data_IF_593251197167
#
_entry.id   IF_593251197167
#
_cell.length_a   1.000
_cell.length_b   1.000
_cell.length_c   1.000
_cell.angle_alpha   90.00
_cell.angle_beta   90.00
_cell.angle_gamma   90.00
#
_symmetry.space_group_name_H-M   'P 1'
#
loop_
_entity.id
_entity.type
_entity.pdbx_description
1 polymer ?
#
# COMPACT_ATOMS: atom_id res chain seq x y z
N UNK A 1 9.32 25.31 -4.67
CA UNK A 1 7.94 24.96 -5.38
C UNK A 1 7.41 23.38 -5.16
N UNK A 2 6.89 22.57 -5.26
CA UNK A 2 6.80 21.49 -5.38
C UNK A 2 5.28 21.19 -6.68
N UNK A 3 6.06 19.65 -6.94
CA UNK A 3 5.07 19.05 -8.17
C UNK A 3 4.36 18.05 -7.75
N UNK A 4 2.88 18.09 -7.82
CA UNK A 4 2.05 16.93 -7.52
C UNK A 4 1.96 16.16 -8.28
N UNK A 5 2.30 15.28 -8.23
CA UNK A 5 2.00 13.90 -9.46
C UNK A 5 1.33 12.54 -8.26
N UNK A 6 0.63 11.59 -9.41
CA UNK A 6 0.85 10.46 -9.34
C UNK A 6 2.01 9.32 -9.60
N UNK A 7 2.23 8.23 -8.89
CA UNK A 7 3.46 7.35 -8.72
C UNK A 7 2.78 5.89 -9.27
N UNK A 8 1.72 5.54 -8.51
CA UNK A 8 0.72 4.68 -9.03
C UNK A 8 -0.08 4.81 -8.96
N UNK A 9 -0.75 3.82 -9.40
CA UNK A 9 -2.43 3.98 -10.07
C UNK A 9 -2.90 2.72 -10.23
N UNK A 10 -3.76 1.51 -9.04
CA UNK A 10 -4.05 0.48 -9.72
C UNK A 10 -5.48 0.90 -9.16
N UNK A 11 -6.41 0.44 -10.04
CA UNK A 11 -7.95 0.37 -10.39
C UNK A 11 -8.56 -0.97 -9.78
N UNK A 12 -9.33 -0.86 -9.09
CA UNK A 12 -10.11 -2.37 -9.05
C UNK A 12 -11.34 -2.47 -10.07
N UNK A 13 -11.34 -3.55 -11.20
CA UNK A 13 -12.31 -2.70 -11.71
C UNK A 13 -13.38 -3.70 -11.76
N UNK A 14 -14.41 -4.22 -12.89
CA UNK A 14 -15.03 -5.59 -13.50
C UNK A 14 -14.76 -5.72 -14.96
N UNK A 15 -14.37 -6.57 -15.49
CA UNK A 15 -13.97 -6.73 -16.35
C UNK A 15 -14.87 -8.34 -17.60
N UNK A 16 -16.15 -8.42 -16.81
CA UNK A 16 -16.88 -9.46 -16.81
C UNK A 16 -17.52 -9.11 -18.46
N UNK A 17 -17.70 -7.99 -19.07
CA UNK A 17 -18.00 -7.75 -20.02
C UNK A 17 -16.81 -6.87 -20.82
N UNK A 18 -15.80 -7.48 -20.77
CA UNK A 18 -14.33 -7.03 -21.43
C UNK A 18 -14.70 -6.88 -22.82
N UNK A 19 -14.46 -6.00 -23.89
CA UNK A 19 -14.29 -6.93 -25.11
C UNK A 19 -13.33 -5.51 -25.76
N UNK A 20 -12.02 -5.53 -26.36
CA UNK A 20 -11.07 -5.00 -26.44
C UNK A 20 -11.29 -4.29 -27.58
N UNK A 21 -11.16 -2.99 -27.93
CA UNK A 21 -11.19 -2.41 -29.29
C UNK A 21 -10.05 -2.62 -30.00
N UNK A 22 -10.26 -2.12 -31.53
CA UNK A 22 -9.26 -2.25 -31.98
C UNK A 22 -7.42 -1.13 -32.47
N UNK A 23 -7.82 -0.05 -31.29
CA UNK A 23 -7.27 0.59 -31.06
C UNK A 23 -6.47 0.31 -29.90
N UNK A 24 -6.67 -0.52 -29.29
CA UNK A 24 -6.19 -1.08 -27.90
C UNK A 24 -5.70 -2.87 -28.73
N UNK A 25 -4.22 -3.15 -28.02
CA UNK A 25 -3.93 -4.49 -28.64
C UNK A 25 -3.71 -5.29 -26.81
N UNK A 26 -3.98 -6.32 -26.48
CA UNK A 26 -3.70 -6.70 -25.02
C UNK A 26 -3.62 -8.46 -25.34
N UNK A 27 -2.41 -7.61 -25.12
CA UNK A 27 -1.53 -8.99 -25.29
C UNK A 27 -1.59 -10.33 -24.08
N UNK A 28 -1.93 -11.10 -24.02
CA UNK A 28 -2.07 -12.38 -22.94
C UNK A 28 -0.81 -12.94 -23.04
N UNK A 29 -0.24 -12.64 -21.16
CA UNK A 29 0.90 -13.13 -20.69
C UNK A 29 0.79 -14.71 -20.88
N UNK A 30 1.74 -15.35 -20.71
CA UNK A 30 1.56 -17.44 -20.61
C UNK A 30 1.52 -17.43 -19.16
N UNK A 31 1.20 -16.70 -17.93
CA UNK A 31 1.21 -16.62 -16.75
C UNK A 31 0.34 -15.49 -16.26
N UNK A 32 -0.38 -15.61 -15.66
CA UNK A 32 -0.74 -14.78 -14.42
C UNK A 32 -0.52 -14.75 -13.10
N UNK A 33 -1.29 -13.96 -12.31
CA UNK A 33 -0.31 -13.69 -10.86
C UNK A 33 -0.87 -14.59 -9.37
N UNK A 34 -0.13 -14.58 -8.30
CA UNK A 34 -1.15 -15.41 -7.43
C UNK A 34 -2.22 -15.69 -7.19
N UNK A 35 -2.78 -13.61 -7.40
CA UNK A 35 -4.04 -13.53 -7.34
C UNK A 35 -5.17 -14.18 -7.90
N UNK A 36 -4.93 -13.65 -9.89
CA UNK A 36 -5.61 -13.65 -10.47
C UNK A 36 -4.75 -14.67 -12.07
N UNK A 37 -6.09 -15.47 -12.52
CA UNK A 37 -5.65 -16.18 -13.66
C UNK A 37 -4.66 -15.87 -14.98
N UNK A 38 -5.70 -14.12 -15.45
CA UNK A 38 -5.14 -14.23 -16.81
C UNK A 38 -4.43 -12.39 -15.94
N UNK A 39 -3.37 -12.29 -16.87
CA UNK A 39 -2.82 -11.10 -17.26
C UNK A 39 -2.55 -10.63 -18.62
N UNK A 40 -2.78 -9.32 -18.81
CA UNK A 40 -2.51 -8.62 -20.07
C UNK A 40 -1.83 -7.37 -20.04
N UNK A 41 -0.56 -7.16 -20.70
CA UNK A 41 -0.17 -6.08 -20.98
C UNK A 41 -0.95 -5.36 -22.40
N UNK A 42 -1.36 -4.34 -21.88
CA UNK A 42 -2.05 -3.47 -22.34
C UNK A 42 -1.26 -2.32 -23.81
N UNK A 43 -1.33 -2.26 -24.86
CA UNK A 43 -1.06 -1.56 -25.85
C UNK A 43 -1.74 -0.40 -26.36
N UNK A 44 -1.04 0.84 -26.83
CA UNK A 44 -1.99 1.91 -27.16
C UNK A 44 -1.10 2.05 -28.66
N UNK A 45 -1.31 2.16 -29.73
CA UNK A 45 -0.25 2.68 -30.83
C UNK A 45 1.09 2.29 -30.57
N UNK A 46 0.96 0.85 -30.33
CA UNK A 46 2.30 0.12 -29.93
C UNK A 46 3.64 0.66 -28.78
N UNK A 47 3.05 1.26 -27.53
CA UNK A 47 2.79 1.83 -26.51
C UNK A 47 2.28 0.90 -25.48
N UNK A 48 3.48 0.39 -24.23
CA UNK A 48 2.83 -0.41 -23.36
C UNK A 48 2.18 1.39 -22.33
N UNK A 49 0.60 0.81 -21.96
CA UNK A 49 -0.37 1.83 -21.16
C UNK A 49 -0.29 1.28 -19.75
N UNK A 50 -0.64 0.06 -19.91
CA UNK A 50 -1.39 -0.46 -18.74
C UNK A 50 -1.05 -2.07 -18.74
N UNK A 51 -1.37 -2.45 -17.39
CA UNK A 51 -0.74 -4.11 -17.19
C UNK A 51 -2.61 -4.27 -16.45
N UNK A 52 -2.91 -5.27 -16.78
CA UNK A 52 -4.63 -6.01 -16.57
C UNK A 52 -4.46 -7.38 -16.34
N UNK A 53 -4.99 -7.35 -14.93
CA UNK A 53 -4.87 -8.85 -14.34
C UNK A 53 -6.34 -9.02 -13.73
N UNK A 54 -7.11 -10.51 -14.49
CA UNK A 54 -7.99 -10.61 -14.06
C UNK A 54 -8.64 -12.15 -13.83
N UNK A 55 -9.73 -12.49 -13.99
CA UNK A 55 -10.39 -13.66 -13.17
C UNK A 55 -9.68 -14.30 -12.34
N UNK A 56 -10.31 -13.86 -10.66
CA UNK A 56 -9.51 -14.19 -9.38
C UNK A 56 -9.75 -16.09 -9.48
N UNK A 57 -8.45 -16.01 -8.93
CA UNK A 57 -8.36 -17.43 -8.39
C UNK A 57 -9.28 -18.09 -7.74
N UNK A 58 -9.38 -17.19 -6.37
CA UNK A 58 -10.17 -17.60 -5.38
C UNK A 58 -11.56 -17.03 -5.50
N UNK A 59 -12.40 -18.04 -4.50
CA UNK A 59 -14.15 -17.78 -4.91
C UNK A 59 -14.42 -16.95 -3.99
N UNK A 60 -13.55 -16.54 -3.26
CA UNK A 60 -14.02 -14.94 -1.97
C UNK A 60 -13.94 -13.83 -2.90
N UNK A 61 -13.36 -13.70 -4.15
CA UNK A 61 -13.70 -12.96 -5.10
C UNK A 61 -14.73 -12.88 -5.84
N UNK A 62 -15.19 -11.53 -6.47
CA UNK A 62 -16.45 -11.37 -7.69
C UNK A 62 -16.05 -11.89 -8.99
N UNK A 63 -16.52 -13.35 -9.67
CA UNK A 63 -15.86 -13.79 -10.65
C UNK A 63 -15.74 -12.32 -11.98
N UNK A 64 -15.11 -12.30 -12.98
CA UNK A 64 -14.70 -11.61 -13.76
C UNK A 64 -13.95 -9.93 -13.19
N UNK A 65 -13.55 -9.90 -11.83
CA UNK A 65 -13.44 -8.91 -11.80
C UNK A 65 -11.24 -9.01 -11.70
N UNK A 66 -10.79 -7.34 -11.90
CA UNK A 66 -9.75 -7.14 -12.24
C UNK A 66 -8.54 -6.18 -11.60
N UNK A 67 -8.11 -6.43 -11.59
CA UNK A 67 -6.84 -4.93 -11.04
C UNK A 67 -6.28 -4.04 -12.51
N UNK A 68 -6.75 -3.29 -12.78
CA UNK A 68 -5.76 -2.26 -14.49
C UNK A 68 -5.08 -1.01 -13.36
N UNK A 69 -3.72 -1.79 -13.66
CA UNK A 69 -2.58 -1.20 -13.24
C UNK A 69 -1.94 -0.04 -14.55
N UNK A 70 -2.54 1.37 -14.42
CA UNK A 70 -1.58 2.51 -15.41
C UNK A 70 -0.13 2.18 -15.21
N UNK A 71 0.36 2.60 -16.28
CA UNK A 71 2.16 2.51 -16.20
C UNK A 71 2.77 4.18 -16.15
N UNK A 72 3.80 4.01 -15.25
CA UNK A 72 4.17 5.16 -15.32
C UNK A 72 4.36 6.47 -16.20
N UNK A 73 4.78 5.96 -17.39
CA UNK A 73 4.52 7.20 -18.60
C UNK A 73 3.49 7.61 -18.64
N UNK A 74 2.13 7.10 -18.73
CA UNK A 74 1.13 7.29 -18.96
C UNK A 74 0.37 8.58 -17.92
N UNK A 75 0.59 8.24 -16.78
CA UNK A 75 0.64 8.85 -15.13
C UNK A 75 1.04 10.42 -15.61
N UNK A 76 2.20 11.04 -16.50
CA UNK A 76 2.75 11.79 -16.82
C UNK A 76 1.95 12.92 -17.93
N UNK A 77 1.53 11.99 -18.60
CA UNK A 77 1.04 12.75 -19.60
C UNK A 77 -0.06 13.70 -19.52
N UNK A 78 -0.08 14.53 -20.06
CA UNK A 78 -0.97 15.94 -20.34
C UNK A 78 -2.72 15.67 -20.18
N UNK A 79 -3.27 14.49 -21.17
CA UNK A 79 -4.53 13.95 -21.07
C UNK A 79 -4.75 12.64 -20.19
N UNK A 80 -4.36 12.75 -18.86
CA UNK A 80 -4.47 11.64 -18.35
C UNK A 80 -5.65 10.90 -17.77
N UNK A 81 -6.79 12.24 -18.03
CA UNK A 81 -7.91 11.97 -17.44
C UNK A 81 -9.01 11.20 -18.42
N UNK A 82 -8.69 11.68 -19.62
CA UNK A 82 -9.74 11.29 -21.20
C UNK A 82 -8.39 10.41 -21.29
N UNK A 83 -7.27 9.52 -20.93
CA UNK A 83 -6.59 8.35 -21.89
C UNK A 83 -7.56 7.55 -20.74
N UNK A 84 -7.08 7.43 -19.39
CA UNK A 84 -7.49 6.18 -18.75
C UNK A 84 -9.42 6.23 -19.16
N UNK A 85 -10.07 7.13 -18.62
CA UNK A 85 -11.52 6.42 -19.12
C UNK A 85 -12.07 6.57 -20.14
N UNK A 86 -11.06 6.86 -21.85
CA UNK A 86 -11.52 6.21 -22.86
C UNK A 86 -10.71 4.53 -22.79
N UNK A 87 -10.01 4.08 -22.51
CA UNK A 87 -8.99 3.04 -22.03
C UNK A 87 -9.83 2.23 -21.54
N UNK A 88 -10.62 2.53 -20.11
CA UNK A 88 -11.90 2.06 -19.67
C UNK A 88 -13.56 1.35 -20.00
N UNK A 89 -13.87 2.66 -20.99
CA UNK A 89 -15.01 2.60 -21.15
C UNK A 89 -15.05 2.00 -22.94
N UNK A 90 -14.03 2.29 -23.64
CA UNK A 90 -14.08 1.83 -25.28
C UNK A 90 -14.27 0.46 -24.94
N UNK A 91 -13.07 -0.66 -23.63
CA UNK A 91 -12.85 -1.87 -23.43
C UNK A 91 -14.10 -2.55 -23.00
N UNK A 92 -14.90 -1.87 -22.25
CA UNK A 92 -15.76 -1.80 -21.57
C UNK A 92 -15.37 -2.91 -19.81
N UNK A 93 -14.47 -2.32 -19.64
CA UNK A 93 -13.76 -1.91 -18.38
C UNK A 93 -14.30 -0.94 -17.27
N UNK A 94 -15.29 -1.91 -16.42
CA UNK A 94 -15.81 -0.50 -15.41
C UNK A 94 -15.25 -0.75 -14.43
N UNK A 95 -15.40 0.68 -13.68
CA UNK A 95 -14.59 1.06 -12.42
C UNK A 95 -15.55 0.81 -10.93
N UNK A 96 -14.60 0.07 -10.62
CA UNK A 96 -15.32 -0.16 -9.04
C UNK A 96 -14.56 0.94 -7.87
N UNK A 97 -13.43 0.62 -7.70
CA UNK A 97 -12.83 1.45 -6.81
C UNK A 97 -10.86 1.60 -7.14
N UNK A 98 -10.66 2.73 -6.11
CA UNK A 98 -8.72 2.40 -6.81
C UNK A 98 -8.49 1.81 -5.33
N UNK A 99 -7.47 0.82 -5.64
CA UNK A 99 -6.99 -0.56 -4.76
C UNK A 99 -5.63 -0.39 -4.43
N UNK A 100 -4.87 0.67 -5.27
CA UNK A 100 -3.65 1.51 -4.74
C UNK A 100 -3.42 2.68 -5.57
N UNK A 101 -3.20 3.86 -5.04
CA UNK A 101 -2.71 5.30 -5.29
C UNK A 101 -1.81 5.53 -4.52
N UNK A 102 -0.57 5.69 -5.27
CA UNK A 102 0.54 6.94 -4.66
C UNK A 102 1.32 7.98 -5.44
N UNK A 103 0.62 9.00 -4.20
CA UNK A 103 0.63 10.34 -4.71
C UNK A 103 1.91 10.76 -4.24
N UNK A 104 2.93 11.75 -4.76
CA UNK A 104 3.66 11.99 -4.44
C UNK A 104 3.98 13.95 -4.89
N UNK A 105 5.02 14.04 -4.09
CA UNK A 105 5.53 15.78 -4.28
C UNK A 105 6.85 15.63 -4.29
N UNK A 106 7.47 16.54 -5.96
CA UNK A 106 8.88 16.21 -6.22
C UNK A 106 9.19 17.92 -5.49
N UNK A 107 10.27 17.84 -5.43
CA UNK A 107 10.98 19.47 -4.68
C UNK A 107 12.10 19.30 -4.54
N UNK A 108 13.15 20.53 -4.40
CA UNK A 108 14.90 20.53 -4.28
C UNK A 108 14.90 20.22 -2.72
N UNK A 109 14.25 21.13 -2.71
CA UNK A 109 14.61 21.36 -0.67
C UNK A 109 13.43 21.51 0.39
N UNK A 110 13.08 21.21 1.31
CA UNK A 110 12.21 21.69 2.62
C UNK A 110 12.32 23.16 2.61
N UNK A 111 11.22 23.81 2.75
CA UNK A 111 11.56 25.51 3.75
C UNK A 111 12.42 25.09 4.89
N UNK A 112 13.19 26.30 4.91
CA UNK A 112 14.70 26.17 6.35
C UNK A 112 15.41 24.89 6.06
N UNK A 113 15.10 24.58 5.62
CA UNK A 113 16.32 23.27 5.27
C UNK A 113 16.79 22.92 3.65
N UNK A 114 17.88 24.03 2.94
CA UNK A 114 18.29 24.13 2.18
C UNK A 114 19.23 22.82 1.41
N UNK A 115 19.26 22.20 2.58
CA UNK A 115 20.49 21.28 2.80
C UNK A 115 19.61 19.71 3.74
N UNK A 116 18.75 18.90 2.28
CA UNK A 116 17.67 17.91 3.50
C UNK A 116 18.76 17.01 4.52
N UNK A 117 19.68 16.93 4.58
CA UNK A 117 21.18 16.35 5.71
C UNK A 117 20.45 16.97 6.82
N UNK A 118 20.42 18.17 7.00
CA UNK A 118 20.08 18.96 7.97
C UNK A 118 18.81 18.82 8.26
N UNK A 119 17.81 18.39 7.65
CA UNK A 119 16.32 18.42 7.77
C UNK A 119 16.40 16.73 8.88
N UNK A 120 17.09 15.58 8.00
CA UNK A 120 17.45 14.31 8.90
C UNK A 120 18.08 14.54 9.98
N UNK A 121 18.72 15.13 10.37
CA UNK A 121 19.77 15.31 11.40
C UNK A 121 18.73 15.99 12.39
N UNK A 122 17.95 17.12 12.29
CA UNK A 122 16.96 17.51 13.17
C UNK A 122 16.13 16.36 13.75
N UNK A 123 15.49 15.97 12.89
CA UNK A 123 14.95 15.10 13.22
C UNK A 123 15.19 14.02 13.69
N UNK A 124 16.19 13.22 13.72
CA UNK A 124 16.94 12.04 14.49
C UNK A 124 17.82 12.73 15.65
N UNK A 125 17.90 13.94 15.94
CA UNK A 125 18.50 14.69 17.54
C UNK A 125 17.14 15.00 17.93
N UNK A 126 16.11 14.74 17.48
CA UNK A 126 14.80 15.12 18.10
C UNK A 126 15.05 16.66 18.31
N UNK A 127 15.22 17.45 17.25
CA UNK A 127 14.74 19.27 17.19
C UNK A 127 13.79 19.34 16.20
N UNK A 128 13.17 18.11 15.55
CA UNK A 128 11.63 18.22 15.35
C UNK A 128 10.79 16.53 15.36
N UNK A 129 9.80 16.85 16.15
CA UNK A 129 8.99 15.70 16.23
C UNK A 129 7.83 15.57 15.04
N UNK A 130 7.79 13.71 15.24
CA UNK A 130 6.90 13.52 13.80
C UNK A 130 5.57 12.96 15.27
N UNK A 131 4.49 14.01 14.26
CA UNK A 131 2.79 13.46 15.31
C UNK A 131 2.26 12.17 14.57
N UNK A 132 2.30 11.29 15.39
CA UNK A 132 1.69 10.31 15.02
C UNK A 132 2.42 9.04 14.51
N UNK A 133 3.36 9.25 14.55
CA UNK A 133 4.29 7.91 14.59
C UNK A 133 4.74 7.36 15.54
N UNK A 134 5.11 5.86 16.10
CA UNK A 134 5.72 5.55 16.98
C UNK A 134 6.74 4.63 16.54
N UNK A 135 6.73 4.31 15.14
CA UNK A 135 7.68 3.47 14.38
C UNK A 135 8.18 4.21 12.72
N UNK A 136 9.61 4.23 12.16
CA UNK A 136 10.14 4.51 11.51
C UNK A 136 11.21 3.91 10.81
N UNK A 137 11.88 3.65 9.67
CA UNK A 137 12.43 3.62 9.13
C UNK A 137 13.33 4.10 8.43
N UNK A 138 14.99 4.89 8.61
CA UNK A 138 15.60 5.47 7.92
C UNK A 138 16.68 4.51 6.99
N UNK A 139 16.88 5.28 5.90
CA UNK A 139 18.36 4.90 4.92
C UNK A 139 19.46 5.47 4.88
N UNK A 140 20.52 4.97 5.30
CA UNK A 140 21.99 5.87 4.86
C UNK A 140 22.74 5.13 4.01
N UNK A 141 23.39 5.67 3.59
CA UNK A 141 24.99 5.59 2.72
C UNK A 141 24.54 4.19 1.70
N UNK A 142 23.15 4.43 1.18
CA UNK A 142 22.42 3.41 -0.03
C UNK A 142 22.37 1.96 0.69
N UNK A 143 23.29 1.46 1.78
CA UNK A 143 23.70 -0.67 2.11
C UNK A 143 23.28 -0.15 3.18
N UNK A 144 22.40 0.92 4.08
CA UNK A 144 22.16 0.25 5.26
C UNK A 144 20.96 0.56 5.51
N UNK A 145 20.16 -0.21 6.28
CA UNK A 145 18.46 0.08 6.34
C UNK A 145 17.99 -0.08 7.69
N UNK A 146 17.68 1.41 8.72
CA UNK A 146 17.65 1.16 10.13
C UNK A 146 16.18 1.10 10.80
N UNK A 147 15.55 0.13 10.85
CA UNK A 147 14.29 0.29 11.78
C UNK A 147 14.34 0.55 12.84
N UNK A 148 13.86 2.10 13.04
CA UNK A 148 14.26 2.81 14.32
C UNK A 148 12.38 2.98 15.26
N UNK A 149 12.78 2.82 16.34
CA UNK A 149 12.27 3.61 17.30
C UNK A 149 12.66 4.63 18.24
N UNK A 150 12.19 5.75 17.84
CA UNK A 150 12.36 7.20 19.12
C UNK A 150 13.47 6.77 20.16
N UNK A 151 13.53 5.72 20.91
CA UNK A 151 14.45 4.76 21.72
C UNK A 151 15.66 4.79 21.59
N UNK A 152 15.66 4.10 20.20
CA UNK A 152 17.15 3.68 19.72
C UNK A 152 17.66 4.57 18.64
N UNK A 153 17.85 5.81 18.90
CA UNK A 153 18.04 7.01 17.47
C UNK A 153 19.58 7.48 18.12
N UNK A 154 20.38 7.10 19.43
CA UNK A 154 21.32 7.34 19.97
C UNK A 154 22.15 7.06 18.90
N UNK A 155 22.84 5.76 18.49
CA UNK A 155 23.63 5.35 17.32
C UNK A 155 23.33 5.80 16.02
N UNK A 156 22.34 6.84 15.65
CA UNK A 156 22.47 7.03 14.15
C UNK A 156 22.94 8.63 13.96
N UNK A 157 23.40 9.23 15.16
CA UNK A 157 23.67 10.81 15.17
C UNK A 157 25.45 10.80 14.33
N UNK A 158 25.82 10.14 13.79
CA UNK A 158 27.37 10.25 12.96
C UNK A 158 27.27 11.06 12.03
N UNK A 159 27.71 12.46 11.82
CA UNK A 159 28.28 13.13 10.87
C UNK A 159 28.90 12.29 9.41
N UNK A 160 28.99 10.96 9.96
CA UNK A 160 29.38 10.44 8.24
C UNK A 160 27.90 9.67 7.50
N UNK A 161 27.00 10.03 7.99
CA UNK A 161 25.98 8.95 7.33
C UNK A 161 24.93 10.44 6.07
N UNK A 162 25.14 10.00 4.95
CA UNK A 162 24.27 10.82 4.20
C UNK A 162 23.14 10.23 4.17
N UNK A 163 21.72 10.68 4.31
CA UNK A 163 20.57 10.03 4.43
C UNK A 163 19.61 9.99 3.20
N UNK A 164 19.06 9.12 2.59
CA UNK A 164 18.41 8.85 2.11
C UNK A 164 17.06 8.61 1.51
N UNK A 165 16.39 8.21 2.81
CA UNK A 165 15.21 7.74 2.84
C UNK A 165 14.86 7.64 4.15
N UNK A 166 13.48 8.31 4.26
CA UNK A 166 12.55 7.99 5.66
C UNK A 166 11.42 7.73 5.21
N UNK A 167 10.85 6.58 6.14
CA UNK A 167 9.72 5.98 6.15
C UNK A 167 8.77 6.26 7.17
N UNK A 168 7.09 6.56 6.74
CA UNK A 168 6.88 6.30 7.96
C UNK A 168 5.52 5.30 7.79
N UNK A 169 5.02 4.49 8.47
CA UNK A 169 4.02 3.46 8.20
C UNK A 169 4.56 1.90 8.01
N UNK A 170 4.03 1.08 7.91
CA UNK A 170 4.55 -0.57 7.18
C UNK A 170 4.25 -0.82 5.97
N UNK A 171 4.57 -1.71 5.33
CA UNK A 171 4.53 -1.81 4.21
C UNK A 171 2.98 -2.19 4.02
N UNK A 172 2.52 -3.15 4.75
CA UNK A 172 1.17 -3.61 4.68
C UNK A 172 0.41 -2.28 5.40
N UNK A 173 0.52 -1.22 5.45
CA UNK A 173 0.00 -0.09 6.34
C UNK A 173 -1.26 0.25 5.59
N UNK A 174 -2.59 0.70 5.83
CA UNK A 174 -3.35 1.71 4.93
C UNK A 174 -2.77 2.60 4.12
N UNK A 175 -2.24 3.40 4.80
CA UNK A 175 -1.47 4.48 4.80
C UNK A 175 0.35 4.63 4.86
N UNK A 176 1.14 4.68 4.13
CA UNK A 176 2.12 4.93 3.97
C UNK A 176 2.87 6.35 3.89
N UNK A 177 3.84 6.87 4.12
CA UNK A 177 4.48 8.39 3.70
C UNK A 177 6.05 7.68 3.99
N UNK A 178 6.61 8.13 2.38
CA UNK A 178 7.68 8.22 2.29
C UNK A 178 8.56 9.51 1.83
N UNK A 179 10.00 9.54 2.04
CA UNK A 179 10.87 10.58 1.53
C UNK A 179 11.64 10.16 1.16
N UNK A 180 12.78 9.93 0.22
CA UNK A 180 13.61 9.72 -1.00
C UNK A 180 14.20 10.96 -1.43
N UNK A 181 15.44 10.77 -2.00
CA UNK A 181 16.49 11.33 -2.80
C UNK A 181 15.84 10.58 -4.46
N UNK A 182 15.19 11.51 -4.95
CA UNK A 182 14.74 10.87 -6.31
C UNK A 182 15.39 10.88 -7.61
N UNK A 183 16.71 11.85 -7.32
CA UNK A 183 18.14 12.05 -8.06
C UNK A 183 18.78 10.73 -8.01
N UNK A 184 18.69 10.36 -6.80
CA UNK A 184 19.74 9.33 -6.60
C UNK A 184 19.03 8.12 -7.08
N UNK A 185 17.71 7.49 -6.72
CA UNK A 185 16.82 6.58 -7.94
C UNK A 185 16.91 6.84 -9.26
N UNK A 186 17.21 8.20 -10.01
CA UNK A 186 17.61 8.26 -11.25
C UNK A 186 18.82 8.16 -11.97
N UNK A 187 19.75 8.02 -10.76
CA UNK A 187 21.23 7.67 -11.12
C UNK A 187 21.06 5.93 -11.21
N UNK A 188 20.90 5.24 -10.00
CA UNK A 188 21.20 3.95 -9.69
C UNK A 188 20.10 3.28 -10.85
N UNK A 189 18.69 3.57 -11.42
CA UNK A 189 18.05 2.64 -12.10
C UNK A 189 18.07 2.69 -13.75
N UNK A 190 17.34 3.59 -14.35
CA UNK A 190 17.55 4.24 -15.63
C UNK A 190 16.55 5.83 -15.46
N UNK A 191 17.26 6.71 -16.08
CA UNK A 191 16.53 7.90 -16.27
C UNK A 191 15.16 7.95 -17.31
N UNK A 192 14.16 8.45 -16.84
CA UNK A 192 12.62 8.50 -17.02
C UNK A 192 12.29 9.82 -17.47
N UNK A 193 12.34 10.10 -18.85
CA UNK A 193 13.00 11.30 -19.52
C UNK A 193 11.23 12.04 -19.32
N UNK A 194 10.49 11.25 -19.14
CA UNK A 194 8.68 12.19 -18.91
C UNK A 194 9.17 12.88 -17.77
N UNK A 195 9.69 12.09 -16.36
CA UNK A 195 9.68 12.99 -14.94
C UNK A 195 10.73 14.15 -15.12
N UNK A 196 11.38 13.95 -15.88
CA UNK A 196 12.48 15.04 -15.81
C UNK A 196 11.81 16.39 -16.74
N UNK A 197 11.04 15.96 -17.60
CA UNK A 197 10.08 16.88 -18.53
C UNK A 197 9.31 17.39 -17.50
N UNK A 198 8.61 16.49 -16.85
CA UNK A 198 7.69 16.97 -15.55
C UNK A 198 8.25 17.81 -14.72
N UNK A 199 9.32 17.89 -14.23
CA UNK A 199 9.98 18.73 -13.37
C UNK A 199 10.37 19.84 -14.10
N UNK A 200 11.09 19.66 -15.56
CA UNK A 200 11.68 21.21 -15.91
C UNK A 200 10.28 22.21 -16.65
N UNK A 201 9.07 21.81 -16.58
CA UNK A 201 7.75 22.39 -16.79
C UNK A 201 7.18 22.67 -15.14
N UNK A 202 7.50 22.48 -14.30
CA UNK A 202 7.38 23.30 -13.30
C UNK A 202 8.33 23.48 -12.23
N UNK A 203 9.56 24.15 -12.89
CA UNK A 203 10.51 24.54 -12.16
C UNK A 203 11.39 24.13 -11.45
N UNK A 204 11.63 22.68 -11.17
CA UNK A 204 12.44 21.86 -10.19
C UNK A 204 13.80 21.85 -11.07
N UNK A 205 14.85 21.89 -10.29
CA UNK A 205 16.15 22.27 -10.83
C UNK A 205 16.79 20.92 -10.63
N UNK A 206 16.91 19.83 -11.88
CA UNK A 206 17.27 19.06 -12.08
C UNK A 206 18.76 19.04 -11.89
N UNK A 207 19.32 19.71 -11.74
CA UNK A 207 21.34 19.90 -11.68
C UNK A 207 20.94 20.25 -10.00
N UNK A 208 20.18 20.28 -8.87
CA UNK A 208 20.25 19.80 -7.80
C UNK A 208 19.54 18.62 -7.17
N UNK A 209 19.61 17.88 -6.16
CA UNK A 209 19.13 16.92 -5.64
C UNK A 209 17.71 17.45 -5.37
N UNK A 210 16.80 16.21 -6.49
CA UNK A 210 15.30 16.45 -6.58
C UNK A 210 14.88 15.47 -5.29
N UNK A 211 14.53 15.50 -4.27
CA UNK A 211 13.49 14.96 -3.33
C UNK A 211 12.31 14.59 -3.38
N UNK A 212 11.44 13.45 -3.37
CA UNK A 212 10.20 12.86 -3.22
C UNK A 212 10.36 12.46 -1.52
N UNK A 213 8.40 13.14 -1.81
CA UNK A 213 7.69 12.91 -0.24
C UNK A 213 6.17 11.82 -1.20
N UNK A 214 6.27 10.80 -0.73
CA UNK A 214 5.00 10.09 -1.38
C UNK A 214 4.17 9.65 -0.33
N UNK A 215 2.80 9.33 -0.81
CA UNK A 215 1.98 9.04 0.41
C UNK A 215 1.11 7.82 -0.06
N UNK A 216 1.75 6.54 -0.49
CA UNK A 216 0.74 5.23 -0.51
C UNK A 216 -0.29 5.14 0.33
N UNK A 217 -1.60 5.07 -0.59
CA UNK A 217 -2.86 4.53 0.00
C UNK A 217 -3.34 3.05 -0.73
N UNK A 218 -3.61 2.03 0.38
CA UNK A 218 -3.75 0.60 -0.04
C UNK A 218 -5.12 0.36 0.33
N UNK A 219 -5.87 -0.16 -0.13
CA UNK A 219 -7.36 -0.95 -0.34
C UNK A 219 -8.37 0.45 -0.06
N UNK A 220 -9.69 -0.08 0.46
CA UNK A 220 -10.77 0.89 0.04
C UNK A 220 -10.92 1.26 1.84
N UNK A 221 -9.61 1.18 2.64
CA UNK A 221 -9.91 1.40 4.00
C UNK A 221 -9.14 3.30 4.29
N UNK A 222 -9.44 3.86 3.68
CA UNK A 222 -9.08 4.91 3.60
C UNK A 222 -10.57 5.91 2.46
N UNK A 223 -10.73 6.61 3.88
CA UNK A 223 -12.05 7.98 3.35
C UNK A 223 -11.39 9.01 3.64
N UNK A 224 -12.02 10.28 2.67
CA UNK A 224 -11.94 11.73 3.21
C UNK A 224 -13.46 12.21 3.49
N UNK A 225 -13.01 13.48 4.58
CA UNK A 225 -14.16 13.70 4.83
C UNK A 225 -14.32 15.30 4.53
N UNK A 226 -15.00 15.48 3.88
CA UNK A 226 -15.06 17.11 2.90
C UNK A 226 -15.24 18.03 4.29
N UNK A 227 -15.08 18.56 4.23
CA UNK A 227 -15.21 19.69 5.97
C UNK A 227 -16.16 21.04 5.52
N UNK A 228 -16.25 20.95 4.38
CA UNK A 228 -17.56 22.38 4.05
C UNK A 228 -18.55 21.30 3.70
N UNK A 229 -19.24 20.27 2.88
CA UNK A 229 -20.16 19.14 2.84
C UNK A 229 -20.92 18.60 4.03
N UNK A 230 -19.86 17.76 4.92
CA UNK A 230 -19.49 17.09 5.92
C UNK A 230 -20.28 15.70 5.37
N UNK A 231 -20.12 15.39 4.08
CA UNK A 231 -20.09 14.36 3.23
C UNK A 231 -18.85 13.44 2.97
N UNK A 232 -18.87 12.24 3.41
CA UNK A 232 -17.37 11.03 3.18
C UNK A 232 -17.47 11.32 1.63
N UNK A 233 -16.36 10.82 1.00
CA UNK A 233 -15.89 10.50 -0.12
C UNK A 233 -14.76 9.53 0.58
N UNK A 234 -15.10 8.12 -0.90
CA UNK A 234 -14.06 7.41 -1.09
C UNK A 234 -13.18 7.63 -2.05
N UNK A 235 -11.77 7.19 -2.37
CA UNK A 235 -11.23 7.48 -3.57
C UNK A 235 -12.03 7.25 -4.75
N UNK A 236 -12.20 8.17 -5.93
CA UNK A 236 -12.31 8.08 -6.86
C UNK A 236 -11.73 8.89 -7.76
N UNK A 237 -11.97 8.35 -9.66
CA UNK A 237 -11.11 8.26 -10.13
C UNK A 237 -10.95 9.95 -10.77
N UNK A 238 -12.05 10.85 -10.30
CA UNK A 238 -11.88 12.29 -10.36
C UNK A 238 -10.96 12.80 -9.68
N UNK A 239 -11.21 12.67 -8.48
CA UNK A 239 -10.46 13.19 -7.47
C UNK A 239 -9.02 13.06 -7.65
N UNK A 240 -8.76 12.11 -8.67
CA UNK A 240 -7.28 11.56 -8.52
C UNK A 240 -6.78 12.53 -9.83
N UNK A 241 -7.54 12.38 -11.17
CA UNK A 241 -7.14 12.39 -12.05
C UNK A 241 -6.94 13.87 -12.46
N UNK A 242 -8.13 14.84 -11.97
CA UNK A 242 -7.93 15.83 -11.59
C UNK A 242 -7.25 17.07 -10.80
N UNK A 243 -6.31 17.68 -11.88
CA UNK A 243 -4.92 18.26 -11.15
C UNK A 243 -5.38 19.03 -9.83
N UNK A 244 -6.62 19.93 -9.50
CA UNK A 244 -6.65 20.52 -8.66
C UNK A 244 -7.06 19.35 -7.52
N UNK A 245 -8.15 18.72 -7.69
CA UNK A 245 -8.95 17.80 -6.88
C UNK A 245 -7.62 16.93 -6.48
N UNK A 246 -6.75 16.28 -7.00
CA UNK A 246 -5.44 15.66 -6.78
C UNK A 246 -4.91 16.33 -5.64
N UNK A 247 -4.25 17.80 -5.91
CA UNK A 247 -3.65 18.46 -4.42
C UNK A 247 -4.10 18.76 -3.79
N UNK A 248 -5.22 18.77 -3.77
CA UNK A 248 -6.20 18.73 -2.59
C UNK A 248 -6.19 17.90 -2.03
N UNK A 249 -6.28 16.46 -2.08
CA UNK A 249 -5.75 15.26 -1.94
C UNK A 249 -4.67 14.84 -1.43
N UNK A 250 -3.55 15.70 -2.07
CA UNK A 250 -2.31 15.21 -1.79
C UNK A 250 -2.44 16.39 -0.33
N UNK A 251 -2.59 17.75 -0.31
CA UNK A 251 -2.62 18.04 0.67
C UNK A 251 -3.49 18.09 1.85
N UNK A 252 -4.32 17.28 1.87
CA UNK A 252 -5.08 16.38 3.46
C UNK A 252 -4.11 15.80 3.75
N UNK A 253 -3.27 14.90 2.94
CA UNK A 253 -2.79 13.77 3.64
C UNK A 253 -0.84 14.31 3.88
N UNK A 254 -0.77 14.76 3.43
CA UNK A 254 0.50 16.05 3.99
C UNK A 254 0.04 16.56 5.53
N UNK A 255 -0.82 17.04 5.53
CA UNK A 255 -1.53 18.03 7.38
C UNK A 255 -1.72 16.80 7.99
N UNK A 256 -2.22 15.77 7.33
CA UNK A 256 -2.42 14.70 8.25
C UNK A 256 -0.97 13.70 8.91
N UNK A 257 -0.45 13.22 7.78
CA UNK A 257 1.02 12.32 7.74
C UNK A 257 2.23 12.79 8.07
N UNK A 258 2.14 14.22 7.54
CA UNK A 258 3.95 14.95 7.66
C UNK A 258 3.69 15.86 8.42
N UNK A 259 2.90 15.83 9.58
CA UNK A 259 2.93 16.54 10.79
C UNK A 259 3.93 16.79 11.54
N UNK A 260 5.18 17.62 11.70
CA UNK A 260 6.10 17.99 12.19
C UNK A 260 5.96 19.01 13.13
N UNK A 261 6.52 19.08 14.08
CA UNK A 261 6.71 20.50 14.83
C UNK A 261 8.62 20.14 15.52
N UNK A 262 8.42 21.57 15.69
CA UNK A 262 9.70 21.81 16.19
C UNK A 262 9.76 22.18 17.87
N UNK A 263 10.68 21.39 18.13
CA UNK A 263 11.08 21.34 19.70
C UNK A 263 11.10 22.06 20.08
N UNK A 264 10.64 22.76 20.76
CA UNK A 264 10.85 24.13 21.78
C UNK A 264 10.64 23.79 23.40
N UNK A 265 10.85 22.33 23.86
CA UNK A 265 10.90 22.10 25.00
C UNK A 265 9.25 22.09 25.85
N UNK A 266 8.15 22.19 24.73
CA UNK A 266 6.80 21.83 25.55
C UNK A 266 5.92 20.66 25.73
N UNK A 267 5.76 20.23 27.09
CA UNK A 267 5.64 18.73 27.32
C UNK A 267 4.50 18.63 25.99
N UNK A 268 3.78 18.70 25.90
CA UNK A 268 2.51 18.46 25.17
C UNK A 268 3.14 18.56 23.52
N UNK A 269 2.98 17.69 22.75
CA UNK A 269 3.67 17.48 20.99
C UNK A 269 2.76 18.76 20.18
N UNK A 270 1.20 18.06 20.42
CA UNK A 270 0.46 18.97 19.99
C UNK A 270 0.37 20.53 19.93
N UNK A 271 0.91 21.03 20.78
CA UNK A 271 1.15 22.24 20.85
C UNK A 271 2.59 22.90 20.58
N UNK A 272 3.38 22.44 20.15
CA UNK A 272 4.88 22.62 19.47
C UNK A 272 4.46 23.43 18.35
N UNK A 273 4.99 24.21 18.21
CA UNK A 273 5.49 25.13 16.57
C UNK A 273 4.91 24.05 15.58
N UNK A 274 4.55 24.29 14.94
CA UNK A 274 4.54 23.61 13.43
C UNK A 274 5.57 23.99 12.63
N UNK A 275 6.28 23.13 12.09
CA UNK A 275 7.34 23.13 10.90
C UNK A 275 6.32 22.77 9.76
N UNK A 276 6.41 24.12 8.97
CA UNK A 276 6.16 24.33 7.48
C UNK A 276 7.10 23.81 6.44
N UNK A 277 7.60 22.23 6.37
CA UNK A 277 8.63 21.85 5.34
C UNK A 277 7.73 22.12 3.94
N UNK A 278 7.15 22.28 3.28
CA UNK A 278 6.56 22.73 2.09
C UNK A 278 5.33 23.37 2.37
N UNK A 279 5.18 24.23 0.97
CA UNK A 279 4.27 25.67 1.02
C UNK A 279 2.89 24.99 0.49
N UNK A 280 2.80 23.93 1.79
CA UNK A 280 1.10 23.68 1.28
C UNK A 280 -0.20 24.22 1.71
N UNK A 281 -1.27 24.42 1.06
CA UNK A 281 -2.16 25.40 1.22
C UNK A 281 -3.33 24.63 1.92
N UNK A 282 -3.98 24.92 2.89
CA UNK A 282 -5.04 24.13 3.89
C UNK A 282 -6.12 23.60 2.60
N UNK A 283 -6.39 22.14 2.81
CA UNK A 283 -7.57 21.13 1.92
C UNK A 283 -8.79 21.55 3.17
N UNK A 284 -9.71 21.10 1.73
CA UNK A 284 -11.28 21.10 2.23
C UNK A 284 -11.16 19.95 2.66
N UNK A 285 -10.63 18.49 2.52
CA UNK A 285 -10.60 17.03 2.69
C UNK A 285 -9.77 16.98 4.18
N UNK A 286 -10.01 15.86 4.85
CA UNK A 286 -10.03 15.46 6.01
C UNK A 286 -9.76 13.66 5.71
N UNK A 287 -8.45 13.47 6.06
CA UNK A 287 -8.95 11.37 5.36
C UNK A 287 -8.58 11.24 6.81
N UNK A 288 -9.28 10.13 6.77
CA UNK A 288 -9.78 8.97 8.11
C UNK A 288 -9.67 7.51 7.65
N UNK A 289 -8.70 6.76 8.42
CA UNK A 289 -8.56 5.41 8.64
C UNK A 289 -9.96 5.06 9.16
N UNK A 290 -10.51 3.90 8.03
CA UNK A 290 -11.77 3.16 9.13
C UNK A 290 -10.75 1.90 9.90
N UNK A 291 -10.77 1.77 11.06
CA UNK A 291 -10.40 0.58 11.70
C UNK A 291 -11.70 0.15 11.89
N UNK A 292 -11.96 -0.95 11.49
CA UNK A 292 -12.82 -1.93 11.81
C UNK A 292 -12.58 -2.83 13.51
N UNK A 293 -12.92 -2.91 13.97
CA UNK A 293 -13.07 -3.12 15.65
C UNK A 293 -13.09 -5.04 15.12
N UNK A 294 -13.59 -5.38 13.94
CA UNK A 294 -13.81 -7.20 13.58
C UNK A 294 -13.45 -7.25 12.35
N UNK A 295 -13.11 -8.65 12.48
CA UNK A 295 -12.65 -9.26 11.49
C UNK A 295 -13.81 -8.59 10.16
N UNK A 296 -12.71 -7.98 9.16
CA UNK A 296 -13.69 -7.49 8.15
C UNK A 296 -13.80 -8.56 6.68
N UNK A 297 -14.67 -8.04 6.22
CA UNK A 297 -14.71 -9.00 4.80
C UNK A 297 -13.83 -9.13 4.12
N UNK A 298 -13.05 -8.38 3.66
CA UNK A 298 -11.50 -8.27 3.47
C UNK A 298 -10.57 -9.43 3.99
N UNK A 299 -10.39 -9.33 5.24
CA UNK A 299 -9.55 -10.02 6.40
C UNK A 299 -9.92 -11.41 6.03
N UNK A 300 -11.63 -12.04 6.25
CA UNK A 300 -12.09 -12.95 5.81
C UNK A 300 -11.86 -13.55 4.73
N UNK A 301 -11.95 -12.55 3.43
CA UNK A 301 -11.61 -13.07 1.77
C UNK A 301 -10.29 -13.25 2.00
N UNK A 302 -9.19 -12.79 2.33
CA UNK A 302 -7.79 -13.31 2.80
C UNK A 302 -7.64 -14.48 3.30
N UNK A 303 -8.39 -14.78 4.32
CA UNK A 303 -8.22 -16.06 4.92
C UNK A 303 -8.38 -17.11 4.43
N UNK A 304 -9.97 -17.04 3.07
CA UNK A 304 -10.31 -18.10 2.44
C UNK A 304 -9.31 -18.56 1.49
N UNK A 305 -8.99 -17.27 0.71
CA UNK A 305 -7.64 -17.53 -0.15
C UNK A 305 -6.20 -18.14 0.42
N UNK A 306 -6.22 -18.08 1.73
CA UNK A 306 -4.61 -18.33 2.08
C UNK A 306 -5.35 -19.74 2.17
N UNK A 307 -6.48 -20.36 2.99
CA UNK A 307 -6.91 -21.97 3.11
C UNK A 307 -6.91 -22.66 1.91
N UNK A 308 -7.49 -21.93 0.75
CA UNK A 308 -7.54 -22.39 -1.01
C UNK A 308 -6.63 -22.95 -1.78
N UNK A 309 -4.95 -21.88 -1.36
CA UNK A 309 -3.89 -21.95 -1.84
C UNK A 309 -2.94 -23.30 -0.66
N UNK A 310 -3.30 -23.31 0.47
CA UNK A 310 -2.71 -24.55 1.27
C UNK A 310 -3.46 -25.78 0.47
N UNK A 311 -4.88 -25.83 -0.02
CA UNK A 311 -5.41 -27.12 -0.10
C UNK A 311 -5.03 -27.25 -1.58
N UNK A 312 -4.97 -26.90 -2.31
CA UNK A 312 -4.62 -26.91 -3.92
C UNK A 312 -2.95 -27.22 -3.41
N UNK A 313 -1.84 -26.49 -2.48
CA UNK A 313 -0.65 -27.03 -2.79
C UNK A 313 -0.64 -28.40 -1.91
N UNK A 314 -1.33 -28.71 -1.26
CA UNK A 314 -1.38 -30.21 -0.39
C UNK A 314 -1.80 -31.27 -1.44
N UNK A 315 -2.73 -30.82 -2.60
CA UNK A 315 -3.57 -31.43 -3.45
C UNK A 315 -2.39 -31.64 -4.84
N UNK A 316 -1.92 -30.78 -5.14
CA UNK A 316 -0.39 -30.73 -6.34
C UNK A 316 0.72 -31.60 -5.80
N UNK A 317 0.98 -31.55 -4.62
CA UNK A 317 2.26 -32.09 -4.08
C UNK A 317 2.43 -33.88 -4.14
N UNK A 318 0.85 -34.08 -3.73
CA UNK A 318 0.43 -35.20 -3.96
C UNK A 318 0.88 -36.06 -2.66
N UNK A 319 0.88 -35.77 -1.33
CA UNK A 319 1.11 -35.66 -0.40
C UNK A 319 -0.02 -36.53 0.17
N UNK A 320 0.38 -37.62 0.63
CA UNK A 320 -0.83 -38.37 1.62
C UNK A 320 -1.75 -37.24 2.44
N UNK A 321 -2.95 -37.43 2.75
CA UNK A 321 -3.50 -36.24 3.31
C UNK A 321 -3.38 -36.27 4.64
N UNK A 322 -2.87 -34.99 5.18
CA UNK A 322 -2.21 -34.97 6.49
C UNK A 322 -3.21 -34.55 7.27
N UNK A 323 -3.49 -35.57 7.94
CA UNK A 323 -4.91 -35.37 8.69
C UNK A 323 -4.26 -33.67 9.90
N UNK A 324 -3.13 -33.92 10.23
CA UNK A 324 -2.91 -32.95 11.41
C UNK A 324 -3.04 -31.23 10.61
N UNK A 325 -2.77 -31.23 9.26
CA UNK A 325 -2.73 -30.16 8.35
C UNK A 325 -4.45 -29.58 8.08
N UNK A 326 -5.14 -30.63 8.13
CA UNK A 326 -6.80 -30.94 7.71
C UNK A 326 -7.01 -29.90 9.17
N UNK A 327 -6.77 -30.67 9.93
CA UNK A 327 -7.11 -29.81 11.56
C UNK A 327 -7.12 -28.84 11.41
N UNK A 328 -5.52 -28.37 11.54
CA UNK A 328 -5.40 -26.72 11.54
C UNK A 328 -5.73 -25.96 10.75
N UNK A 329 -6.26 -26.29 9.57
CA UNK A 329 -6.87 -25.64 8.76
C UNK A 329 -8.45 -25.80 9.00
N UNK A 330 -8.95 -26.19 9.52
CA UNK A 330 -10.54 -26.38 9.99
C UNK A 330 -10.52 -25.67 11.42
N UNK A 331 -9.43 -25.76 12.20
CA UNK A 331 -9.45 -24.91 13.53
C UNK A 331 -9.27 -23.25 12.81
N UNK A 332 -8.50 -23.02 12.30
CA UNK A 332 -8.21 -22.07 11.88
C UNK A 332 -9.64 -21.14 11.17
N UNK A 333 -10.42 -22.01 10.38
CA UNK A 333 -12.04 -21.95 9.34
C UNK A 333 -12.78 -21.90 10.71
N UNK A 334 -12.61 -22.21 11.77
CA UNK A 334 -13.54 -22.44 12.79
C UNK A 334 -13.29 -20.67 13.87
N UNK A 335 -12.25 -20.98 14.18
CA UNK A 335 -11.68 -19.33 14.61
C UNK A 335 -12.05 -18.39 13.78
N UNK A 336 -11.88 -18.09 12.82
CA UNK A 336 -12.20 -16.75 11.80
C UNK A 336 -13.57 -17.14 11.50
N UNK A 337 -14.66 -17.96 12.02
CA UNK A 337 -16.08 -17.89 11.74
C UNK A 337 -16.43 -18.04 10.57
N UNK A 338 -15.78 -19.09 9.71
CA UNK A 338 -15.74 -19.35 8.44
C UNK A 338 -16.35 -20.88 8.78
N UNK A 339 -16.52 -21.67 9.16
CA UNK A 339 -17.34 -22.99 9.48
C UNK A 339 -18.11 -22.92 8.73
N UNK A 340 -19.34 -22.04 8.27
CA UNK A 340 -20.54 -22.15 6.70
C UNK A 340 -19.76 -22.69 5.48
N UNK A 341 -18.89 -21.62 5.33
CA UNK A 341 -18.23 -21.28 3.96
C UNK A 341 -17.66 -22.49 3.55
N UNK A 342 -16.71 -23.12 4.26
CA UNK A 342 -15.63 -24.36 4.57
C UNK A 342 -16.86 -25.82 4.47
N UNK A 343 -17.78 -25.79 5.20
CA UNK A 343 -18.69 -27.04 5.00
C UNK A 343 -19.53 -27.02 3.69
N UNK A 344 -19.79 -25.81 3.08
CA UNK A 344 -20.24 -25.84 1.82
C UNK A 344 -19.44 -26.22 0.77
N UNK A 345 -18.34 -25.67 0.55
CA UNK A 345 -16.99 -25.96 -0.03
C UNK A 345 -16.63 -27.56 0.19
N UNK A 346 -16.47 -28.04 0.91
CA UNK A 346 -15.68 -29.23 1.28
C UNK A 346 -16.37 -30.45 1.69
N UNK A 347 -17.41 -30.06 2.07
CA UNK A 347 -18.45 -31.28 2.94
C UNK A 347 -18.47 -31.01 3.86
N UNK A 348 -20.20 -31.73 4.60
CA UNK A 348 -20.13 -31.40 5.63
C UNK A 348 -19.72 -32.16 7.19
N UNK A 349 -18.82 -33.00 6.53
CA UNK A 349 -18.20 -33.76 7.65
C UNK A 349 -17.74 -33.24 8.87
N UNK A 350 -17.27 -31.70 8.41
CA UNK A 350 -16.79 -31.08 9.66
C UNK A 350 -17.71 -30.04 10.03
N UNK A 351 -19.02 -29.93 9.91
CA UNK A 351 -19.74 -28.88 10.43
C UNK A 351 -20.09 -28.37 11.37
N UNK A 352 -19.94 -29.60 11.95
CA UNK A 352 -20.91 -30.27 13.38
C UNK A 352 -19.73 -30.46 14.60
N UNK A 353 -17.97 -30.68 14.69
CA UNK A 353 -17.40 -31.17 14.74
C UNK A 353 -17.18 -29.46 16.21
N UNK A 354 -17.30 -29.48 17.17
CA UNK A 354 -16.92 -28.77 18.73
C UNK A 354 -15.42 -29.00 18.87
N UNK A 355 -15.16 -27.77 18.40
CA UNK A 355 -13.64 -27.52 18.30
C UNK A 355 -13.16 -26.67 19.89
N UNK A 356 -14.33 -26.27 20.48
CA UNK A 356 -14.00 -25.76 22.00
C UNK A 356 -13.37 -27.35 22.51
N UNK A 357 -14.11 -28.02 22.58
CA UNK A 357 -13.47 -28.94 23.35
C UNK A 357 -12.42 -29.76 23.39
N UNK A 358 -12.19 -30.07 21.22
CA UNK A 358 -11.12 -30.48 20.97
C UNK A 358 -9.64 -29.52 21.23
N UNK A 359 -9.81 -28.39 21.35
CA UNK A 359 -8.95 -27.48 21.80
C UNK A 359 -8.67 -27.15 23.09
N UNK A 360 -9.17 -27.73 23.71
CA UNK A 360 -9.06 -27.79 25.33
C UNK A 360 -8.72 -29.48 25.61
N UNK A 361 -8.88 -30.84 25.15
CA UNK A 361 -8.20 -31.69 25.23
C UNK A 361 -7.07 -31.50 24.82
N UNK A 362 -6.93 -31.05 23.72
CA UNK A 362 -5.10 -30.67 23.02
C UNK A 362 -4.12 -29.74 23.50
N UNK A 363 -4.53 -28.36 24.50
CA UNK A 363 -3.90 -28.09 25.62
C UNK A 363 -3.87 -29.25 26.14
N UNK A 364 -4.05 -29.65 27.13
CA UNK A 364 -4.58 -30.38 27.96
C UNK A 364 -3.55 -31.49 27.77
N UNK A 365 -3.37 -32.27 26.32
CA UNK A 365 -2.20 -33.24 26.16
C UNK A 365 -1.14 -32.20 26.20
N UNK A 366 -0.80 -30.77 25.53
CA UNK A 366 0.00 -30.31 25.49
C UNK A 366 1.21 -29.92 26.76
N UNK A 367 0.33 -29.88 27.97
CA UNK A 367 0.70 -29.40 28.99
C UNK A 367 0.79 -31.14 29.63
N UNK A 368 0.61 -31.78 29.41
CA UNK A 368 0.76 -33.27 30.17
C UNK A 368 1.82 -33.64 29.50
N UNK A 369 2.36 -33.16 28.19
CA UNK A 369 3.27 -33.54 27.30
C UNK A 369 4.60 -32.64 28.13
N UNK A 370 4.21 -31.41 28.36
CA UNK A 370 5.32 -30.35 28.83
C UNK A 370 5.95 -31.09 30.24
N UNK A 371 5.08 -31.62 31.26
CA UNK A 371 4.88 -32.02 32.26
C UNK A 371 5.60 -33.47 32.85
N UNK A 372 5.58 -34.22 31.61
CA UNK A 372 6.37 -35.45 31.89
C UNK A 372 7.36 -35.50 31.34
N UNK A 373 8.83 -34.82 31.48
CA UNK A 373 9.91 -35.16 31.14
C UNK A 373 9.98 -36.54 30.66
N UNK A 374 10.53 -37.11 29.24
CA UNK A 374 10.29 -38.32 28.22
C UNK A 374 11.52 -38.81 29.19
N UNK A 375 10.88 -39.92 29.89
CA UNK A 375 12.03 -40.85 31.03
C UNK A 375 13.23 -41.91 30.01
N UNK A 376 13.12 -41.16 29.01
CA UNK A 376 14.72 -41.94 27.71
C UNK A 376 15.57 -40.74 27.45
N UNK A 377 15.43 -39.98 28.52
CA UNK A 377 17.39 -39.40 28.55
C UNK A 377 17.85 -39.32 30.10
N UNK A 378 18.05 -40.19 30.61
CA UNK A 378 19.05 -41.11 31.21
C UNK A 378 20.50 -42.01 30.21
#
# INVERSE_FOLDING_TARGET
MHLVSIDWLSIYCDCSAMAPSKDYIFDKEPYGTSVFADMYTIYLYGEEIAILTCNPRSSAMKKGTGVLKILNPILYQQFLYEQIWNLMHINNIQFLNISRLDLCADFNHFDGYPDMQQFFQDFLTLKLWKIGAAKYKVCANKAVEFDCNYFKMIGLQSSRHTYQYLRFGSKVSKVSAYLYNKTQEFRDVKRKNYIAEAWAANDIDEKQEVWRLEFSLKGDGIKFLNQETKMWQAKNLDMVLDPIQRTQLYNALYLKYWDFRVNDGQKRKDRMKHAALLPIESSILRPVVITGSDITDREQKRMISAIERTYDEVRMKRQTRNETLEASIQELTAFCGLRKWHAEKYGAKYADMDFAEQYQEEEERREIDRVQPTLFDQ
#
